data_IF_434974606023
#
_entry.id   IF_434974606023
#
_cell.length_a   1.000
_cell.length_b   1.000
_cell.length_c   1.000
_cell.angle_alpha   90.00
_cell.angle_beta   90.00
_cell.angle_gamma   90.00
#
_symmetry.space_group_name_H-M   'P 1'
#
loop_
_entity.id
_entity.type
_entity.pdbx_description
1 polymer ?
#
# COMPACT_ATOMS: atom_id res chain seq x y z
N UNK A 1 -95.92 -24.62 -70.49
CA UNK A 1 -94.89 -24.06 -70.68
C UNK A 1 -94.59 -23.03 -69.34
N UNK A 2 -95.72 -22.61 -68.35
CA UNK A 2 -95.40 -22.10 -67.07
C UNK A 2 -95.50 -22.89 -65.98
N UNK A 3 -95.43 -24.00 -65.86
CA UNK A 3 -94.92 -24.84 -64.28
C UNK A 3 -93.53 -24.96 -64.20
N UNK A 4 -93.01 -25.39 -65.38
CA UNK A 4 -91.24 -25.73 -65.19
C UNK A 4 -90.48 -24.35 -65.21
N UNK A 5 -90.70 -23.33 -66.05
CA UNK A 5 -90.25 -21.95 -65.74
C UNK A 5 -90.39 -21.22 -64.33
N UNK A 6 -91.62 -21.77 -64.12
CA UNK A 6 -91.80 -21.11 -62.41
C UNK A 6 -90.86 -21.70 -61.77
N UNK A 7 -90.81 -23.36 -61.94
CA UNK A 7 -90.06 -24.53 -60.61
C UNK A 7 -88.42 -23.79 -60.96
N UNK A 8 -88.07 -23.86 -61.82
CA UNK A 8 -86.71 -23.83 -61.99
C UNK A 8 -86.25 -22.45 -62.12
N UNK A 9 -87.08 -21.16 -62.00
CA UNK A 9 -86.53 -20.08 -61.78
C UNK A 9 -86.85 -19.80 -60.13
N UNK A 10 -87.81 -20.60 -59.25
CA UNK A 10 -87.45 -20.73 -57.81
C UNK A 10 -86.80 -19.79 -57.59
N UNK A 11 -86.68 -18.79 -56.28
CA UNK A 11 -85.60 -17.95 -55.43
C UNK A 11 -84.90 -19.02 -54.24
N UNK A 12 -86.00 -20.14 -54.19
CA UNK A 12 -85.05 -21.15 -53.48
C UNK A 12 -83.77 -22.05 -53.92
N UNK A 13 -83.80 -22.01 -55.17
CA UNK A 13 -82.81 -23.17 -55.35
C UNK A 13 -81.43 -21.68 -55.40
N UNK A 14 -81.59 -20.49 -55.55
CA UNK A 14 -80.63 -19.60 -55.56
C UNK A 14 -80.20 -19.82 -53.96
N UNK A 15 -80.88 -20.07 -53.09
CA UNK A 15 -80.85 -19.67 -51.25
C UNK A 15 -79.93 -21.31 -51.48
N UNK A 16 -80.62 -22.84 -51.90
CA UNK A 16 -79.79 -23.87 -51.69
C UNK A 16 -78.87 -23.61 -52.66
N UNK A 17 -78.10 -23.15 -53.13
CA UNK A 17 -76.79 -23.05 -53.77
C UNK A 17 -75.90 -22.41 -52.75
N UNK A 18 -76.64 -21.36 -52.63
CA UNK A 18 -75.83 -20.62 -51.64
C UNK A 18 -75.63 -21.32 -50.39
N UNK A 19 -76.20 -21.65 -50.26
CA UNK A 19 -76.25 -22.86 -48.55
C UNK A 19 -75.51 -23.70 -48.69
N UNK A 20 -75.39 -24.56 -49.67
CA UNK A 20 -74.11 -25.60 -50.07
C UNK A 20 -72.55 -24.70 -50.36
N UNK A 21 -72.84 -23.75 -51.18
CA UNK A 21 -71.30 -23.06 -50.94
C UNK A 21 -70.35 -22.68 -49.62
N UNK A 22 -71.49 -21.87 -49.01
CA UNK A 22 -70.78 -21.72 -47.37
C UNK A 22 -70.63 -22.92 -46.87
N UNK A 23 -71.73 -24.42 -46.76
CA UNK A 23 -71.61 -25.35 -46.06
C UNK A 23 -69.80 -25.96 -46.33
N UNK A 24 -69.87 -26.40 -47.28
CA UNK A 24 -68.60 -26.23 -48.34
C UNK A 24 -67.66 -25.99 -47.64
N UNK A 25 -67.51 -24.41 -47.27
CA UNK A 25 -66.07 -23.50 -46.53
C UNK A 25 -66.14 -23.55 -45.59
N UNK A 26 -67.45 -24.54 -44.62
CA UNK A 26 -67.67 -24.72 -43.38
C UNK A 26 -66.11 -25.81 -43.11
N UNK A 27 -65.34 -25.01 -41.60
CA UNK A 27 -64.91 -26.04 -40.94
C UNK A 27 -65.42 -27.16 -39.86
N UNK A 28 -64.61 -28.39 -40.04
CA UNK A 28 -65.90 -29.37 -38.86
C UNK A 28 -65.23 -28.75 -37.24
N UNK A 29 -66.33 -28.83 -37.08
CA UNK A 29 -66.46 -28.54 -35.82
C UNK A 29 -65.75 -29.05 -34.35
N UNK A 30 -65.34 -29.05 -33.71
CA UNK A 30 -64.42 -29.81 -32.76
C UNK A 30 -65.66 -30.11 -31.46
N UNK A 31 -66.51 -29.99 -31.56
CA UNK A 31 -67.50 -30.52 -30.25
C UNK A 31 -68.48 -31.49 -31.71
N UNK A 32 -68.75 -32.65 -30.56
CA UNK A 32 -69.57 -33.36 -31.61
C UNK A 32 -70.99 -33.04 -31.78
N UNK A 33 -71.99 -32.81 -30.89
CA UNK A 33 -73.11 -32.26 -31.69
C UNK A 33 -73.13 -31.33 -32.68
N UNK A 34 -72.38 -30.02 -32.12
CA UNK A 34 -72.08 -29.70 -33.41
C UNK A 34 -71.61 -29.85 -34.98
N UNK A 35 -70.80 -30.96 -35.10
CA UNK A 35 -70.37 -32.26 -36.38
C UNK A 35 -71.65 -32.83 -36.33
N UNK A 36 -72.46 -33.04 -35.75
CA UNK A 36 -74.11 -34.11 -35.75
C UNK A 36 -75.36 -32.93 -36.56
N UNK A 37 -74.94 -31.64 -35.89
CA UNK A 37 -75.96 -31.06 -36.45
C UNK A 37 -75.36 -30.42 -38.06
N UNK A 38 -74.11 -30.32 -38.14
CA UNK A 38 -73.70 -29.66 -39.49
C UNK A 38 -73.84 -31.00 -40.45
N UNK A 39 -73.81 -32.33 -40.34
CA UNK A 39 -74.05 -33.29 -40.89
C UNK A 39 -75.82 -33.16 -41.13
N UNK A 40 -76.57 -33.08 -40.33
CA UNK A 40 -77.94 -33.30 -40.46
C UNK A 40 -78.35 -32.00 -41.66
N UNK A 41 -77.41 -30.65 -41.35
CA UNK A 41 -77.52 -29.55 -42.41
C UNK A 41 -77.09 -29.90 -43.71
N UNK A 42 -76.34 -30.93 -43.62
CA UNK A 42 -75.86 -31.04 -45.05
C UNK A 42 -76.59 -32.35 -45.69
N UNK A 43 -77.52 -33.22 -45.22
CA UNK A 43 -78.06 -34.18 -45.39
C UNK A 43 -79.36 -33.17 -46.06
N UNK A 44 -80.28 -32.98 -44.92
CA UNK A 44 -81.36 -31.55 -45.63
C UNK A 44 -81.19 -30.50 -47.01
N UNK A 45 -79.80 -29.93 -46.89
CA UNK A 45 -79.05 -29.65 -48.28
C UNK A 45 -79.75 -30.68 -49.81
N UNK A 46 -78.76 -31.78 -49.21
CA UNK A 46 -78.66 -32.72 -49.99
C UNK A 46 -80.11 -33.37 -50.75
N UNK A 47 -81.10 -33.31 -49.71
CA UNK A 47 -82.21 -33.56 -50.02
C UNK A 47 -83.32 -32.86 -51.06
N UNK A 48 -82.85 -31.39 -50.36
CA UNK A 48 -83.68 -30.20 -51.19
C UNK A 48 -82.94 -30.38 -52.89
N UNK A 49 -81.46 -30.37 -53.28
CA UNK A 49 -80.85 -30.63 -54.28
C UNK A 49 -81.67 -31.68 -54.89
N UNK A 50 -81.50 -32.99 -54.37
CA UNK A 50 -82.42 -33.97 -55.48
C UNK A 50 -83.67 -33.73 -55.95
N UNK A 51 -84.72 -33.30 -54.38
CA UNK A 51 -86.34 -32.73 -54.86
C UNK A 51 -85.84 -31.62 -56.46
N UNK A 52 -84.89 -30.98 -56.23
CA UNK A 52 -85.06 -29.94 -57.71
C UNK A 52 -85.04 -30.95 -58.76
N UNK A 53 -83.99 -32.02 -59.00
CA UNK A 53 -83.61 -32.73 -59.77
C UNK A 53 -84.63 -33.93 -60.65
N UNK A 54 -85.72 -34.19 -58.76
CA UNK A 54 -86.16 -35.29 -59.50
C UNK A 54 -87.57 -35.12 -59.24
N UNK A 55 -88.19 -33.98 -59.10
CA UNK A 55 -89.92 -33.85 -58.52
C UNK A 55 -90.31 -33.26 -60.11
N UNK A 56 -91.43 -33.59 -60.51
CA UNK A 56 -92.22 -33.34 -61.85
C UNK A 56 -92.68 -31.68 -61.40
N UNK A 57 -92.30 -30.97 -61.90
CA UNK A 57 -92.55 -29.42 -61.87
C UNK A 57 -94.05 -29.49 -61.86
N UNK A 58 -94.68 -30.33 -62.95
CA UNK A 58 -96.62 -29.75 -62.62
C UNK A 58 -97.16 -30.67 -61.65
N UNK A 59 -96.63 -31.50 -60.86
CA UNK A 59 -97.21 -31.92 -59.50
C UNK A 59 -96.76 -30.85 -58.44
N UNK A 60 -95.84 -29.64 -58.33
CA UNK A 60 -95.71 -28.83 -57.65
C UNK A 60 -96.39 -27.35 -58.18
N UNK A 61 -97.25 -27.03 -56.76
CA UNK A 61 -98.13 -25.99 -56.74
C UNK A 61 -97.16 -24.56 -56.49
N UNK A 62 -97.58 -23.78 -56.56
CA UNK A 62 -96.89 -22.09 -56.19
C UNK A 62 -96.82 -22.23 -54.65
N UNK A 63 -98.24 -22.60 -54.35
CA UNK A 63 -97.63 -22.39 -52.57
C UNK A 63 -96.76 -23.27 -52.13
N UNK A 64 -96.33 -24.30 -52.80
CA UNK A 64 -95.78 -25.27 -52.34
C UNK A 64 -94.38 -24.87 -52.49
N UNK A 65 -93.68 -24.39 -53.35
CA UNK A 65 -92.53 -23.26 -53.67
C UNK A 65 -92.43 -22.10 -53.02
N UNK A 66 -93.39 -21.41 -52.96
CA UNK A 66 -93.53 -20.32 -51.52
C UNK A 66 -93.05 -20.21 -50.81
N UNK A 67 -93.48 -21.50 -50.07
CA UNK A 67 -93.03 -22.11 -48.22
C UNK A 67 -91.62 -22.79 -48.51
N UNK A 68 -91.43 -23.06 -49.73
CA UNK A 68 -89.85 -23.71 -49.41
C UNK A 68 -88.72 -22.51 -50.16
N UNK A 69 -89.50 -21.23 -50.55
CA UNK A 69 -88.60 -20.24 -50.59
C UNK A 69 -88.23 -19.65 -49.26
N UNK A 70 -89.50 -19.56 -48.23
CA UNK A 70 -89.63 -18.82 -47.33
C UNK A 70 -88.50 -19.61 -46.18
N UNK A 71 -88.87 -21.02 -46.27
CA UNK A 71 -88.03 -21.85 -45.59
C UNK A 71 -86.43 -21.97 -45.75
N UNK A 72 -86.03 -21.44 -47.21
CA UNK A 72 -84.82 -21.68 -47.50
C UNK A 72 -84.12 -20.44 -47.75
N UNK A 73 -85.18 -19.24 -47.52
CA UNK A 73 -84.45 -18.16 -47.74
C UNK A 73 -83.45 -18.09 -46.31
N UNK A 74 -83.80 -18.14 -45.43
CA UNK A 74 -82.58 -18.16 -44.08
C UNK A 74 -81.64 -18.75 -43.54
N UNK A 75 -81.69 -19.85 -44.58
CA UNK A 75 -80.48 -21.09 -43.98
C UNK A 75 -79.31 -20.49 -44.32
N UNK A 76 -78.94 -19.46 -45.62
CA UNK A 76 -77.51 -19.18 -46.07
C UNK A 76 -77.14 -18.15 -44.74
N UNK A 77 -77.76 -17.51 -44.25
CA UNK A 77 -77.18 -16.76 -43.12
C UNK A 77 -76.85 -17.37 -41.87
N UNK A 78 -77.67 -18.48 -41.45
CA UNK A 78 -77.50 -18.94 -39.89
C UNK A 78 -76.34 -20.11 -40.44
N UNK A 79 -75.35 -19.95 -41.41
CA UNK A 79 -74.71 -21.00 -41.82
C UNK A 79 -73.54 -20.48 -41.74
N UNK A 80 -73.65 -18.67 -42.27
CA UNK A 80 -72.41 -18.24 -42.24
C UNK A 80 -72.14 -17.31 -40.68
N UNK A 81 -73.72 -17.04 -40.07
CA UNK A 81 -73.14 -17.09 -38.20
C UNK A 81 -72.29 -18.46 -37.73
N UNK A 82 -72.72 -19.44 -38.29
CA UNK A 82 -72.01 -20.84 -37.74
C UNK A 82 -70.68 -20.86 -38.01
N UNK A 83 -70.49 -20.39 -39.37
CA UNK A 83 -69.19 -20.79 -39.98
C UNK A 83 -68.25 -19.71 -38.96
N UNK A 84 -69.16 -18.30 -38.78
CA UNK A 84 -67.94 -17.44 -38.27
C UNK A 84 -68.07 -17.69 -36.21
N UNK A 85 -68.63 -18.66 -35.96
CA UNK A 85 -68.62 -19.26 -34.40
C UNK A 85 -69.19 -18.06 -33.87
N UNK A 86 -70.19 -17.38 -34.39
CA UNK A 86 -71.34 -16.40 -33.90
C UNK A 86 -72.46 -17.16 -33.15
N UNK A 87 -72.90 -18.39 -33.83
CA UNK A 87 -73.93 -18.86 -32.99
C UNK A 87 -73.41 -20.98 -33.59
N UNK A 88 -74.02 -22.16 -32.60
CA UNK A 88 -73.44 -22.97 -32.99
C UNK A 88 -74.55 -23.81 -33.93
N UNK A 89 -73.79 -24.79 -34.29
CA UNK A 89 -74.35 -25.61 -35.75
C UNK A 89 -75.74 -26.08 -35.29
N UNK A 90 -75.92 -26.29 -34.19
CA UNK A 90 -77.24 -27.37 -33.12
C UNK A 90 -78.38 -25.96 -33.83
N UNK A 91 -77.97 -24.76 -33.54
CA UNK A 91 -78.74 -23.76 -33.80
C UNK A 91 -79.56 -23.32 -35.43
N UNK A 92 -78.50 -24.12 -36.25
CA UNK A 92 -79.34 -24.07 -37.84
C UNK A 92 -79.83 -25.45 -38.03
N UNK A 93 -80.13 -25.83 -37.34
CA UNK A 93 -80.92 -27.58 -37.81
C UNK A 93 -82.43 -26.86 -36.81
N UNK A 94 -83.01 -26.15 -36.28
CA UNK A 94 -84.07 -25.29 -36.88
C UNK A 94 -84.42 -24.81 -37.91
N UNK A 95 -83.75 -24.60 -38.65
CA UNK A 95 -84.28 -23.86 -39.97
C UNK A 95 -83.69 -24.63 -40.88
N UNK A 96 -83.11 -25.81 -40.88
CA UNK A 96 -83.04 -26.47 -41.61
C UNK A 96 -84.29 -27.82 -41.81
N UNK A 97 -84.76 -27.67 -40.68
CA UNK A 97 -86.18 -28.67 -40.48
C UNK A 97 -87.02 -28.01 -41.01
N UNK A 98 -86.83 -26.58 -40.84
CA UNK A 98 -88.17 -25.66 -41.94
C UNK A 98 -88.41 -25.97 -43.07
N UNK A 99 -87.17 -26.28 -43.85
CA UNK A 99 -86.89 -26.78 -44.96
C UNK A 99 -87.38 -28.38 -44.80
N UNK A 100 -87.24 -29.37 -44.05
CA UNK A 100 -87.80 -30.10 -44.36
C UNK A 100 -89.76 -30.21 -44.41
N UNK A 101 -90.09 -29.97 -43.22
CA UNK A 101 -91.79 -29.17 -43.25
C UNK A 101 -91.69 -28.81 -44.75
N UNK A 102 -91.19 -28.10 -45.31
CA UNK A 102 -91.73 -27.21 -46.45
C UNK A 102 -91.72 -28.36 -47.59
N UNK A 103 -90.79 -29.38 -47.67
CA UNK A 103 -90.77 -30.27 -48.54
C UNK A 103 -91.95 -31.58 -48.03
N UNK A 104 -92.21 -31.61 -47.06
CA UNK A 104 -92.97 -33.05 -46.57
C UNK A 104 -94.41 -32.90 -47.14
N UNK A 105 -94.78 -31.31 -47.68
CA UNK A 105 -96.12 -30.65 -48.42
C UNK A 105 -96.33 -31.60 -49.29
N UNK A 106 -94.97 -31.94 -50.50
CA UNK A 106 -94.67 -32.14 -51.41
C UNK A 106 -94.95 -33.84 -51.30
N UNK A 107 -95.46 -34.19 -52.78
CA UNK A 107 -96.17 -35.94 -52.82
C UNK A 107 -94.14 -36.62 -53.09
N UNK A 108 -94.76 -37.67 -52.46
CA UNK A 108 -93.09 -38.28 -51.78
C UNK A 108 -92.44 -38.55 -53.21
N UNK A 109 -91.03 -38.50 -53.42
CA UNK A 109 -90.34 -39.21 -54.64
C UNK A 109 -90.43 -40.62 -54.73
N UNK A 110 -90.50 -40.94 -56.18
CA UNK A 110 -90.28 -42.01 -56.36
C UNK A 110 -89.47 -42.75 -55.69
N UNK A 111 -89.72 -44.13 -55.02
CA UNK A 111 -88.84 -45.12 -54.09
C UNK A 111 -87.36 -44.81 -55.08
N UNK A 112 -87.06 -45.56 -56.47
CA UNK A 112 -85.55 -45.43 -57.28
C UNK A 112 -85.34 -43.89 -57.18
N UNK A 113 -85.92 -42.85 -57.27
CA UNK A 113 -85.00 -41.86 -56.59
C UNK A 113 -84.44 -41.18 -55.52
N UNK A 114 -85.11 -41.53 -54.51
CA UNK A 114 -84.70 -41.38 -53.03
C UNK A 114 -83.59 -42.50 -52.40
N UNK A 115 -83.03 -43.81 -53.47
CA UNK A 115 -81.94 -44.61 -52.93
C UNK A 115 -81.00 -43.89 -53.99
N UNK A 116 -80.96 -43.47 -54.75
CA UNK A 116 -79.97 -42.71 -55.88
C UNK A 116 -79.55 -41.35 -54.86
N UNK A 117 -79.89 -40.67 -54.26
CA UNK A 117 -79.26 -39.58 -53.50
C UNK A 117 -78.68 -39.98 -52.42
N UNK A 118 -78.76 -41.45 -51.85
CA UNK A 118 -78.61 -41.39 -50.36
C UNK A 118 -77.29 -41.73 -51.05
N UNK A 119 -77.09 -42.90 -52.08
CA UNK A 119 -75.79 -43.32 -52.09
C UNK A 119 -74.54 -42.39 -52.29
N UNK A 120 -74.98 -40.84 -52.94
CA UNK A 120 -74.31 -39.94 -53.42
C UNK A 120 -73.94 -39.22 -52.42
N UNK A 121 -74.88 -39.47 -51.48
CA UNK A 121 -74.44 -38.95 -49.59
C UNK A 121 -73.00 -39.82 -48.76
N UNK A 122 -73.81 -40.88 -49.18
CA UNK A 122 -72.91 -41.60 -48.47
C UNK A 122 -71.02 -41.85 -49.19
N UNK A 123 -70.94 -41.56 -50.34
CA UNK A 123 -69.85 -41.48 -51.03
C UNK A 123 -69.40 -40.67 -51.40
N UNK A 124 -69.88 -39.25 -51.16
CA UNK A 124 -69.54 -37.87 -50.63
C UNK A 124 -68.34 -38.30 -49.06
N UNK A 125 -68.92 -38.86 -48.42
CA UNK A 125 -68.36 -39.34 -46.76
C UNK A 125 -67.24 -40.04 -46.73
N UNK A 126 -68.02 -41.08 -47.71
CA UNK A 126 -66.61 -41.59 -47.79
C UNK A 126 -65.27 -41.03 -48.68
N UNK A 127 -64.96 -40.05 -49.38
CA UNK A 127 -64.10 -39.38 -50.35
C UNK A 127 -63.46 -38.59 -49.34
N UNK A 128 -64.37 -37.90 -48.72
CA UNK A 128 -63.91 -36.82 -47.61
C UNK A 128 -63.10 -37.68 -46.33
N UNK A 129 -63.49 -39.10 -45.58
CA UNK A 129 -63.30 -39.51 -44.80
C UNK A 129 -61.61 -40.05 -45.38
N UNK A 130 -61.82 -40.82 -46.92
CA UNK A 130 -60.36 -40.29 -47.13
C UNK A 130 -59.07 -39.98 -47.64
N UNK A 131 -59.68 -38.39 -47.61
CA UNK A 131 -59.02 -37.43 -48.01
C UNK A 131 -58.06 -36.88 -46.12
N UNK A 132 -59.21 -37.33 -45.07
CA UNK A 132 -59.03 -36.76 -43.81
C UNK A 132 -57.79 -37.97 -43.34
N UNK A 133 -57.61 -39.06 -43.93
CA UNK A 133 -56.56 -40.49 -43.48
C UNK A 133 -55.71 -39.98 -44.15
N UNK A 134 -55.66 -39.55 -45.80
CA UNK A 134 -54.54 -39.27 -46.05
C UNK A 134 -53.69 -37.55 -45.63
N UNK A 135 -54.52 -36.95 -45.09
CA UNK A 135 -53.97 -35.77 -44.50
C UNK A 135 -53.11 -36.14 -43.11
N UNK A 136 -53.61 -37.18 -42.39
CA UNK A 136 -53.28 -37.64 -41.33
C UNK A 136 -51.72 -38.39 -41.59
N UNK A 137 -52.02 -39.14 -42.52
CA UNK A 137 -50.65 -40.11 -42.74
C UNK A 137 -49.53 -39.07 -43.00
N UNK A 138 -49.74 -38.00 -44.06
CA UNK A 138 -49.05 -37.14 -44.45
C UNK A 138 -48.37 -36.06 -43.01
N UNK A 139 -49.27 -36.01 -42.05
CA UNK A 139 -48.74 -35.29 -40.80
C UNK A 139 -47.70 -35.97 -40.02
N UNK A 140 -48.29 -37.31 -40.16
CA UNK A 140 -47.96 -38.22 -39.07
C UNK A 140 -46.07 -38.75 -39.70
N UNK A 141 -45.93 -38.63 -40.99
CA UNK A 141 -44.50 -38.73 -41.74
C UNK A 141 -43.45 -37.35 -41.77
N UNK A 142 -44.68 -36.03 -41.62
CA UNK A 142 -43.87 -35.04 -41.23
C UNK A 142 -43.34 -34.78 -39.59
N UNK A 143 -44.09 -35.38 -38.74
CA UNK A 143 -44.13 -35.49 -37.18
C UNK A 143 -42.89 -36.27 -37.53
N UNK A 144 -42.14 -37.97 -37.86
CA UNK A 144 -41.63 -38.66 -38.10
C UNK A 144 -40.09 -38.29 -38.21
N UNK A 145 -40.38 -37.47 -39.83
CA UNK A 145 -39.25 -36.79 -40.40
C UNK A 145 -38.33 -35.50 -39.41
N UNK A 146 -39.29 -34.42 -38.56
CA UNK A 146 -39.15 -33.82 -37.75
C UNK A 146 -38.41 -34.40 -36.15
N UNK A 147 -38.66 -35.36 -36.19
CA UNK A 147 -38.07 -36.09 -35.18
C UNK A 147 -36.70 -36.99 -35.11
N UNK A 148 -36.57 -37.21 -36.64
CA UNK A 148 -35.09 -37.86 -36.93
C UNK A 148 -33.79 -36.75 -37.03
N UNK A 149 -34.88 -35.27 -37.44
CA UNK A 149 -33.95 -34.23 -37.65
C UNK A 149 -33.34 -33.87 -36.11
N UNK A 150 -34.69 -33.69 -35.69
CA UNK A 150 -34.37 -33.62 -33.70
C UNK A 150 -33.03 -33.98 -33.38
N UNK A 151 -33.21 -35.54 -33.38
CA UNK A 151 -32.44 -36.66 -32.76
C UNK A 151 -31.03 -36.18 -33.18
N UNK A 152 -31.00 -36.22 -34.35
CA UNK A 152 -29.74 -35.81 -35.37
C UNK A 152 -28.99 -34.24 -34.71
N UNK A 153 -30.04 -33.09 -34.60
CA UNK A 153 -29.47 -31.91 -34.08
C UNK A 153 -29.08 -32.14 -32.34
N UNK A 154 -29.78 -33.01 -31.94
CA UNK A 154 -29.12 -33.14 -30.19
C UNK A 154 -27.83 -33.75 -30.43
N UNK A 155 -27.22 -34.87 -31.19
CA UNK A 155 -26.32 -35.20 -31.41
C UNK A 155 -25.11 -34.61 -31.73
N UNK A 156 -25.29 -33.44 -33.03
CA UNK A 156 -24.43 -32.42 -33.07
C UNK A 156 -24.16 -31.87 -31.99
N UNK A 157 -25.21 -31.26 -31.09
CA UNK A 157 -25.09 -30.56 -30.06
C UNK A 157 -24.30 -30.69 -28.94
N UNK A 158 -24.46 -32.04 -28.70
CA UNK A 158 -23.91 -33.27 -27.37
C UNK A 158 -22.37 -33.20 -27.65
N UNK A 159 -22.24 -33.46 -29.61
CA UNK A 159 -20.56 -33.12 -29.59
C UNK A 159 -19.78 -32.20 -29.48
N UNK A 160 -20.42 -31.03 -30.03
CA UNK A 160 -20.09 -29.51 -29.82
C UNK A 160 -20.15 -28.96 -28.82
N UNK A 161 -20.94 -29.47 -27.47
CA UNK A 161 -20.71 -29.28 -25.93
C UNK A 161 -19.77 -30.20 -25.62
N UNK A 162 -19.43 -31.33 -26.22
CA UNK A 162 -18.16 -32.11 -25.26
C UNK A 162 -16.53 -31.42 -26.18
N UNK A 163 -16.70 -31.24 -27.59
CA UNK A 163 -15.95 -30.60 -27.78
C UNK A 163 -15.64 -28.73 -26.85
N UNK A 164 -16.24 -28.49 -26.74
CA UNK A 164 -16.19 -26.99 -26.18
C UNK A 164 -15.74 -26.91 -24.83
N UNK A 165 -16.19 -28.35 -23.91
CA UNK A 165 -15.92 -28.39 -22.49
C UNK A 165 -13.97 -29.05 -22.54
N UNK A 166 -13.58 -29.94 -23.94
CA UNK A 166 -12.30 -30.44 -23.60
C UNK A 166 -11.50 -29.15 -24.22
N UNK A 167 -12.14 -27.85 -25.12
CA UNK A 167 -11.30 -26.95 -25.65
C UNK A 167 -11.10 -25.83 -23.93
N UNK A 168 -12.27 -25.67 -23.54
CA UNK A 168 -12.32 -25.13 -21.76
C UNK A 168 -11.27 -25.44 -20.90
N UNK A 169 -11.31 -26.84 -20.80
CA UNK A 169 -10.25 -27.46 -20.13
C UNK A 169 -8.80 -27.39 -19.97
N UNK A 170 -8.50 -27.52 -21.63
CA UNK A 170 -6.99 -27.50 -22.52
C UNK A 170 -6.43 -25.83 -21.85
N UNK A 171 -8.01 -24.82 -22.05
CA UNK A 171 -7.32 -23.30 -21.80
C UNK A 171 -7.08 -23.00 -20.55
N UNK A 172 -8.09 -23.49 -19.55
CA UNK A 172 -7.71 -23.47 -18.16
C UNK A 172 -6.39 -23.98 -17.28
N UNK A 173 -6.15 -25.46 -18.31
CA UNK A 173 -4.83 -26.18 -18.14
C UNK A 173 -3.30 -25.24 -18.16
N UNK A 174 -3.94 -24.75 -19.15
CA UNK A 174 -2.61 -23.52 -19.74
C UNK A 174 -2.73 -22.42 -19.08
N UNK A 175 -3.63 -21.87 -19.09
CA UNK A 175 -3.86 -20.46 -17.56
C UNK A 175 -2.62 -20.87 -16.92
N UNK A 176 -3.73 -21.61 -16.08
CA UNK A 176 -2.83 -22.17 -14.67
C UNK A 176 -1.25 -22.50 -14.83
N UNK A 177 -0.89 -23.23 -15.66
CA UNK A 177 0.30 -23.66 -15.72
C UNK A 177 1.67 -22.09 -15.90
N UNK A 178 1.47 -21.08 -17.21
CA UNK A 178 1.30 -20.32 -17.18
C UNK A 178 1.70 -19.03 -16.30
N UNK A 179 0.33 -18.85 -15.65
CA UNK A 179 0.10 -18.20 -14.01
C UNK A 179 1.27 -18.93 -13.05
N UNK A 180 1.76 -20.11 -13.34
CA UNK A 180 2.42 -20.78 -12.00
C UNK A 180 3.64 -20.47 -12.17
N UNK A 181 4.56 -20.43 -13.55
CA UNK A 181 5.74 -20.02 -14.02
C UNK A 181 5.41 -18.40 -13.85
N UNK A 182 4.63 -17.86 -14.25
CA UNK A 182 5.25 -15.93 -13.83
C UNK A 182 5.45 -15.82 -13.08
N UNK A 183 4.35 -16.66 -12.05
CA UNK A 183 4.54 -16.41 -10.28
C UNK A 183 5.83 -16.82 -9.90
N UNK A 184 5.99 -18.41 -10.57
CA UNK A 184 7.76 -18.44 -10.12
C UNK A 184 8.77 -17.54 -10.40
N UNK A 185 8.55 -17.08 -11.51
CA UNK A 185 9.54 -16.39 -12.51
C UNK A 185 9.33 -14.86 -11.37
N UNK A 186 8.56 -14.24 -11.03
CA UNK A 186 8.05 -13.15 -10.39
C UNK A 186 8.81 -13.08 -8.81
N UNK A 187 8.21 -14.19 -8.09
CA UNK A 187 9.17 -14.71 -7.01
C UNK A 187 10.82 -14.66 -7.15
N UNK A 188 11.27 -15.38 -8.09
CA UNK A 188 12.76 -15.54 -8.08
C UNK A 188 13.13 -14.00 -8.67
N UNK A 189 12.78 -13.38 -9.34
CA UNK A 189 13.61 -11.82 -9.39
C UNK A 189 13.36 -10.70 -8.13
N UNK A 190 12.37 -11.05 -6.99
CA UNK A 190 11.92 -10.03 -6.50
C UNK A 190 12.85 -10.93 -5.44
N UNK A 191 13.67 -12.15 -4.92
CA UNK A 191 14.54 -12.59 -4.53
C UNK A 191 15.43 -12.32 -4.36
N UNK A 192 15.85 -12.53 -5.80
CA UNK A 192 17.05 -11.78 -6.29
C UNK A 192 17.20 -10.36 -5.68
N UNK A 193 16.59 -9.52 -6.29
CA UNK A 193 16.70 -7.83 -5.90
C UNK A 193 16.72 -8.16 -4.45
N UNK A 194 15.79 -8.77 -3.73
CA UNK A 194 16.08 -8.54 -2.08
C UNK A 194 17.56 -8.80 -1.79
N UNK A 195 18.14 -10.52 -2.13
CA UNK A 195 19.66 -10.22 -2.19
C UNK A 195 20.34 -9.74 -2.49
N UNK A 196 20.77 -9.18 -3.46
CA UNK A 196 21.34 -7.82 -4.12
C UNK A 196 21.24 -6.09 -3.11
N UNK A 197 20.26 -6.36 -2.92
CA UNK A 197 19.90 -4.92 -1.66
C UNK A 197 20.18 -4.99 -0.45
N UNK A 198 20.09 -6.36 -0.14
CA UNK A 198 20.89 -6.93 1.27
C UNK A 198 22.47 -7.19 0.98
N UNK A 199 22.80 -7.29 0.05
CA UNK A 199 24.10 -7.52 -0.13
C UNK A 199 24.87 -5.79 -0.21
N UNK A 200 23.91 -5.11 -0.90
CA UNK A 200 24.69 -3.64 -1.17
C UNK A 200 24.47 -2.46 0.08
N UNK A 201 23.63 -2.70 1.15
CA UNK A 201 23.23 -2.24 2.45
C UNK A 201 24.39 -2.79 3.55
N UNK A 202 24.65 -3.97 3.35
CA UNK A 202 25.99 -4.84 4.29
C UNK A 202 27.22 -3.90 3.40
N UNK A 203 27.67 -3.72 2.50
CA UNK A 203 28.84 -3.54 1.83
C UNK A 203 28.56 -1.52 2.16
N UNK A 204 27.88 -1.45 2.22
CA UNK A 204 27.28 0.23 2.85
C UNK A 204 27.49 0.67 4.27
N UNK A 205 27.09 -0.66 5.05
CA UNK A 205 27.28 -0.68 6.61
C UNK A 205 28.70 -0.79 6.73
N UNK A 206 29.18 -1.89 6.45
CA UNK A 206 30.81 -2.27 6.49
C UNK A 206 31.47 -1.01 6.21
N UNK A 207 31.44 -0.13 4.77
CA UNK A 207 32.14 1.03 4.82
C UNK A 207 32.24 2.04 5.55
N UNK A 208 30.86 2.22 6.09
CA UNK A 208 30.62 2.99 7.02
C UNK A 208 31.85 2.80 8.54
N UNK A 209 31.19 1.71 8.60
CA UNK A 209 32.07 1.43 9.81
C UNK A 209 33.17 1.39 9.62
N UNK A 210 34.23 1.07 8.89
CA UNK A 210 35.49 1.73 8.80
C UNK A 210 36.21 2.86 8.41
N UNK A 211 35.18 4.06 8.48
CA UNK A 211 35.42 5.29 7.85
C UNK A 211 34.96 5.63 9.48
N UNK A 212 34.06 5.37 10.38
CA UNK A 212 34.31 5.83 11.36
C UNK A 212 35.11 5.22 12.38
N UNK A 213 35.87 3.76 12.39
CA UNK A 213 37.27 3.14 13.01
C UNK A 213 38.18 4.27 12.42
N UNK A 214 38.31 4.61 11.61
CA UNK A 214 39.35 5.40 10.87
C UNK A 214 39.12 6.83 11.69
N UNK A 215 38.38 7.54 11.66
CA UNK A 215 38.02 8.66 12.61
C UNK A 215 38.22 8.95 13.92
N UNK A 216 37.90 8.06 14.13
CA UNK A 216 37.99 7.89 15.67
C UNK A 216 39.42 7.46 15.98
N UNK A 217 40.53 6.85 14.90
CA UNK A 217 41.78 6.66 15.24
C UNK A 217 42.99 7.83 14.75
N UNK A 218 41.93 8.74 13.97
CA UNK A 218 42.05 10.05 13.20
C UNK A 218 41.99 10.92 15.01
N UNK A 219 41.18 11.00 15.28
CA UNK A 219 40.96 11.40 16.54
C UNK A 219 41.63 11.35 18.10
N UNK A 220 41.98 10.14 18.45
CA UNK A 220 42.46 9.62 18.78
C UNK A 220 44.07 10.36 18.82
N UNK A 221 44.80 10.56 17.88
CA UNK A 221 45.93 10.82 17.19
C UNK A 221 46.43 12.14 17.25
N UNK A 222 45.01 12.86 17.10
CA UNK A 222 45.24 14.12 17.31
C UNK A 222 44.78 14.84 18.64
N UNK A 223 44.30 13.74 19.92
CA UNK A 223 44.45 14.15 21.01
C UNK A 223 46.29 13.58 21.46
N UNK A 224 46.83 12.59 21.57
CA UNK A 224 48.13 12.04 21.75
C UNK A 224 48.91 13.55 21.42
N UNK A 225 48.96 13.83 19.83
CA UNK A 225 49.54 14.84 19.62
C UNK A 225 49.63 16.29 20.30
N UNK A 226 48.34 16.71 20.35
CA UNK A 226 47.70 17.87 21.73
C UNK A 226 48.42 17.65 22.51
N UNK A 227 48.36 16.33 23.32
CA UNK A 227 48.43 16.20 24.71
C UNK A 227 50.29 16.49 25.05
N UNK A 228 50.90 15.41 24.06
CA UNK A 228 52.14 16.16 23.85
C UNK A 228 52.65 17.23 23.96
N UNK A 229 52.21 17.93 22.66
CA UNK A 229 52.57 19.37 22.48
C UNK A 229 52.43 20.75 23.74
N UNK A 230 50.97 20.41 24.21
CA UNK A 230 50.70 20.93 25.59
C UNK A 230 51.87 20.71 26.81
N UNK A 231 52.34 19.64 26.88
CA UNK A 231 52.96 18.93 27.75
C UNK A 231 54.25 19.78 27.37
N UNK A 232 55.04 20.03 26.30
CA UNK A 232 56.27 20.73 25.99
C UNK A 232 56.01 21.81 25.89
N UNK A 233 55.21 22.51 25.74
CA UNK A 233 54.62 23.77 25.76
C UNK A 233 54.38 24.39 27.06
N UNK A 234 53.96 24.25 28.05
CA UNK A 234 53.43 24.62 29.07
C UNK A 234 54.43 24.47 29.92
N UNK A 235 55.55 23.61 29.85
CA UNK A 235 56.76 23.04 30.62
C UNK A 235 57.65 24.12 30.34
N UNK A 236 57.89 24.39 29.32
CA UNK A 236 58.90 25.60 28.63
C UNK A 236 58.48 26.99 28.81
N UNK A 237 56.95 27.51 28.84
CA UNK A 237 56.51 28.57 29.24
C UNK A 237 56.85 28.87 30.33
N UNK A 238 56.55 28.03 31.43
CA UNK A 238 56.33 28.05 33.38
C UNK A 238 58.04 28.54 33.76
N UNK A 239 58.85 26.96 33.05
CA UNK A 239 60.06 27.66 33.50
C UNK A 239 60.93 28.63 33.38
N UNK A 240 60.49 29.37 31.39
CA UNK A 240 61.07 30.52 31.26
C UNK A 240 60.54 32.00 32.32
N UNK A 241 59.11 31.69 32.33
CA UNK A 241 58.25 33.10 33.20
C UNK A 241 58.83 33.00 34.82
N UNK A 242 59.39 32.19 35.33
CA UNK A 242 60.12 31.81 36.81
C UNK A 242 61.71 32.38 36.75
N UNK A 243 62.45 32.19 35.56
CA UNK A 243 63.24 32.67 35.39
C UNK A 243 63.74 34.60 35.15
N UNK A 244 62.95 34.72 34.51
CA UNK A 244 62.51 36.06 33.60
C UNK A 244 62.39 36.77 35.19
N UNK A 245 61.67 36.04 35.94
CA UNK A 245 60.67 36.68 36.89
C UNK A 245 61.67 36.64 38.27
N UNK A 246 62.74 36.02 38.66
CA UNK A 246 63.77 35.65 39.32
C UNK A 246 64.59 36.74 38.80
N UNK A 247 65.23 36.56 37.75
CA UNK A 247 66.58 37.72 37.58
C UNK A 247 66.09 39.36 37.80
N UNK A 248 64.93 39.36 37.03
CA UNK A 248 64.23 41.07 37.57
C UNK A 248 64.15 41.30 38.88
N UNK A 249 63.63 40.84 39.88
CA UNK A 249 63.51 40.54 41.40
C UNK A 249 65.27 40.70 41.46
N UNK A 250 66.36 40.04 41.47
CA UNK A 250 67.81 40.58 41.85
C UNK A 250 68.11 41.39 41.11
N UNK A 251 67.96 41.81 40.39
CA UNK A 251 68.19 43.27 39.55
C UNK A 251 67.47 44.41 40.73
N UNK A 252 66.29 44.16 40.88
CA UNK A 252 65.22 45.45 42.03
C UNK A 252 66.07 45.43 43.20
N UNK A 253 66.54 43.81 43.65
CA UNK A 253 67.69 43.81 45.05
C UNK A 253 68.75 44.93 45.14
N UNK A 254 69.35 44.21 43.79
CA UNK A 254 71.25 45.35 43.78
C UNK A 254 70.73 46.52 43.51
N UNK A 255 69.66 47.16 42.88
CA UNK A 255 69.06 48.84 42.87
C UNK A 255 69.33 49.27 44.65
N UNK A 256 68.56 48.38 45.38
CA UNK A 256 67.75 48.64 46.65
C UNK A 256 69.14 48.62 47.59
N UNK A 257 69.97 47.50 47.67
CA UNK A 257 70.91 47.44 48.15
C UNK A 257 72.60 48.57 47.84
N UNK A 258 72.32 49.00 46.53
CA UNK A 258 73.12 50.44 46.05
C UNK A 258 72.78 51.61 47.00
N UNK A 259 71.55 51.43 46.50
CA UNK A 259 70.49 52.83 47.37
C UNK A 259 70.89 53.02 48.44
N UNK A 260 70.80 51.89 48.79
CA UNK A 260 71.14 52.09 50.47
C UNK A 260 71.94 52.46 50.93
N UNK A 261 73.49 51.81 50.51
CA UNK A 261 74.68 52.02 50.57
C UNK A 261 75.05 53.36 50.67
N UNK A 262 74.45 54.13 49.50
CA UNK A 262 75.32 55.58 49.05
C UNK A 262 74.65 56.34 50.21
N UNK A 263 72.95 55.84 50.13
CA UNK A 263 72.19 57.03 51.18
C UNK A 263 72.68 56.94 52.79
N UNK A 264 73.19 55.57 52.97
CA UNK A 264 73.65 55.98 54.12
C UNK A 264 75.20 55.78 54.51
N UNK A 265 75.87 55.70 53.70
CA UNK A 265 76.86 56.48 53.48
C UNK A 265 76.98 57.96 53.51
N UNK A 266 76.20 58.53 52.78
CA UNK A 266 75.74 60.22 52.95
C UNK A 266 75.34 60.37 53.97
N UNK A 267 74.27 60.43 54.48
CA UNK A 267 74.44 59.98 56.06
C UNK A 267 75.05 60.33 57.61
N UNK A 268 75.71 58.77 57.09
CA UNK A 268 76.50 58.96 58.11
C UNK A 268 78.03 59.76 57.72
N UNK A 269 78.66 60.12 56.54
CA UNK A 269 79.71 60.86 56.09
C UNK A 269 79.16 62.59 56.63
N UNK A 270 77.74 62.77 56.55
CA UNK A 270 77.51 64.21 57.26
C UNK A 270 77.21 64.49 58.71
N UNK A 271 77.39 62.97 59.58
CA UNK A 271 77.05 63.04 60.94
C UNK A 271 78.91 63.38 61.22
N UNK A 272 79.44 62.37 60.63
CA UNK A 272 80.41 62.40 61.28
C UNK A 272 81.25 63.79 60.64
N UNK A 273 81.70 64.28 59.77
CA UNK A 273 81.81 65.34 59.49
C UNK A 273 81.30 66.68 60.46
N UNK A 274 80.02 66.71 60.38
CA UNK A 274 79.41 67.62 61.49
C UNK A 274 80.12 67.43 62.94
N UNK A 275 80.12 66.14 63.02
CA UNK A 275 81.05 65.92 64.48
C UNK A 275 82.25 66.50 64.80
N UNK A 276 82.95 66.24 63.36
CA UNK A 276 84.38 66.44 63.74
C UNK A 276 84.67 68.00 63.43
N UNK A 277 83.50 68.53 62.65
CA UNK A 277 83.58 70.46 62.62
C UNK A 277 83.07 70.87 63.88
N UNK A 278 83.03 70.71 64.90
CA UNK A 278 82.34 71.29 66.15
C UNK A 278 83.77 71.79 66.49
N UNK A 279 84.15 72.75 66.92
CA UNK A 279 85.06 73.86 67.79
C UNK A 279 84.05 74.22 68.97
N UNK A 280 84.74 73.63 70.32
CA UNK A 280 83.85 73.88 71.39
C UNK A 280 83.60 75.43 71.54
N UNK A 281 84.35 76.67 71.31
CA UNK A 281 84.11 78.04 71.64
C UNK A 281 83.81 78.82 70.69
N UNK A 282 82.84 78.23 69.99
CA UNK A 282 82.06 79.43 68.47
C UNK A 282 80.96 78.91 67.52
N UNK A 283 79.90 78.16 68.14
CA UNK A 283 79.01 77.72 67.63
C UNK A 283 77.36 77.65 68.43
N UNK A 284 77.01 78.43 69.12
CA UNK A 284 75.99 78.38 69.79
C UNK A 284 74.33 78.43 69.05
N UNK A 285 74.14 77.58 67.94
CA UNK A 285 73.33 76.80 67.20
C UNK A 285 72.63 75.59 67.07
N UNK A 286 72.14 75.39 68.50
CA UNK A 286 71.40 74.39 68.79
C UNK A 286 70.68 73.76 68.38
N UNK A 287 70.03 74.58 67.70
CA UNK A 287 68.71 74.48 65.89
C UNK A 287 69.47 74.07 65.08
N UNK A 288 70.51 74.14 64.67
CA UNK A 288 71.23 73.94 63.28
C UNK A 288 71.63 72.43 63.82
N UNK A 289 72.55 72.41 65.07
CA UNK A 289 73.03 71.00 64.88
C UNK A 289 71.82 69.80 65.30
N UNK A 290 70.60 70.06 66.09
CA UNK A 290 69.58 69.12 66.25
C UNK A 290 68.98 68.51 64.93
N UNK A 291 68.82 69.34 63.74
CA UNK A 291 68.49 69.45 62.52
C UNK A 291 69.59 68.16 61.48
N UNK A 292 71.01 68.51 61.94
CA UNK A 292 71.52 67.95 60.93
C UNK A 292 71.88 66.48 61.57
N UNK A 293 71.43 66.08 62.80
CA UNK A 293 71.56 65.01 64.01
C UNK A 293 70.00 63.99 62.86
N UNK A 294 68.85 65.01 63.36
CA UNK A 294 67.69 64.42 62.96
C UNK A 294 67.13 64.18 61.32
N UNK A 295 68.08 65.09 59.87
CA UNK A 295 68.54 64.45 58.95
C UNK A 295 69.27 63.27 58.86
N UNK A 296 70.21 63.42 59.46
CA UNK A 296 71.60 62.20 59.70
C UNK A 296 70.84 60.73 59.74
N UNK A 297 70.05 60.84 61.07
CA UNK A 297 68.99 59.57 61.51
C UNK A 297 67.85 59.53 60.44
N UNK A 298 67.47 60.20 59.87
CA UNK A 298 66.51 60.08 58.98
C UNK A 298 66.61 59.40 57.95
N UNK A 299 68.22 59.73 57.59
CA UNK A 299 68.68 59.21 55.98
C UNK A 299 69.04 57.36 56.80
N UNK A 300 69.69 57.33 57.94
CA UNK A 300 69.95 56.11 58.26
C UNK A 300 68.67 54.88 58.11
N UNK A 301 67.86 55.54 58.37
CA UNK A 301 66.19 55.11 58.48
C UNK A 301 66.00 55.00 56.99
N UNK A 302 65.68 55.92 56.38
CA UNK A 302 65.65 55.50 54.50
C UNK A 302 66.69 53.96 54.20
N UNK A 303 68.20 54.35 54.60
CA UNK A 303 68.61 53.40 54.04
C UNK A 303 68.10 52.09 54.76
N UNK A 304 68.17 51.68 56.09
CA UNK A 304 67.57 50.54 56.86
C UNK A 304 66.82 50.08 55.96
N UNK A 305 65.48 50.83 55.74
CA UNK A 305 64.40 50.82 54.93
C UNK A 305 64.57 49.49 53.32
N UNK A 306 65.50 50.70 53.01
CA UNK A 306 65.89 50.44 51.06
C UNK A 306 66.56 48.84 51.64
N UNK A 307 67.30 48.50 53.18
CA UNK A 307 68.44 47.38 52.74
C UNK A 307 67.45 46.64 53.15
N UNK A 308 66.17 46.06 54.13
CA UNK A 308 65.15 45.53 54.34
C UNK A 308 64.41 45.28 53.01
N UNK A 309 63.90 46.02 52.35
CA UNK A 309 63.17 46.02 51.00
C UNK A 309 64.10 44.90 49.79
N UNK A 310 65.66 45.21 49.60
CA UNK A 310 66.93 44.55 48.90
C UNK A 310 66.94 43.11 49.48
N UNK A 311 66.91 42.60 50.87
CA UNK A 311 66.95 41.20 51.21
C UNK A 311 65.60 41.00 50.94
N UNK A 312 64.45 41.37 51.04
CA UNK A 312 63.30 40.56 50.81
C UNK A 312 62.92 40.47 49.32
N UNK A 313 63.77 41.31 48.38
CA UNK A 313 63.79 40.95 47.15
C UNK A 313 65.03 39.52 46.85
N UNK A 314 65.70 39.78 47.67
CA UNK A 314 66.76 38.51 47.34
C UNK A 314 66.23 37.41 47.68
N UNK A 315 65.68 37.33 48.79
CA UNK A 315 64.87 36.03 48.76
C UNK A 315 63.79 35.55 48.31
N UNK A 316 63.39 36.40 47.66
CA UNK A 316 61.89 36.15 46.14
C UNK A 316 62.73 35.69 45.36
N UNK A 317 63.66 36.61 44.94
CA UNK A 317 64.59 35.79 43.58
C UNK A 317 64.91 34.82 43.59
N UNK A 318 65.85 34.20 44.94
CA UNK A 318 66.47 32.88 45.31
C UNK A 318 65.39 31.84 45.17
N UNK A 319 64.20 32.03 45.60
CA UNK A 319 62.91 31.35 45.89
C UNK A 319 62.80 30.69 44.42
N UNK A 320 61.97 32.11 43.18
CA UNK A 320 61.96 32.18 42.24
C UNK A 320 62.84 31.13 41.54
N UNK A 321 64.07 31.56 41.82
CA UNK A 321 65.41 30.53 40.52
C UNK A 321 65.26 29.12 40.91
N UNK A 322 65.09 29.02 42.50
CA UNK A 322 64.76 27.49 42.85
C UNK A 322 63.89 26.85 42.22
N UNK A 323 62.94 27.45 42.09
CA UNK A 323 61.90 27.43 41.39
C UNK A 323 62.07 26.79 39.78
N UNK A 324 62.38 27.62 38.97
CA UNK A 324 63.12 27.79 37.90
C UNK A 324 63.94 25.97 37.81
N UNK A 325 64.96 26.27 38.63
CA UNK A 325 66.12 25.15 38.30
C UNK A 325 65.29 24.17 38.83
N UNK A 326 64.09 23.74 39.62
CA UNK A 326 63.65 22.42 39.75
C UNK A 326 62.30 22.06 38.61
N UNK A 327 62.13 23.31 37.99
CA UNK A 327 61.37 22.29 37.01
C UNK A 327 61.93 22.12 35.70
N UNK A 328 63.31 22.45 35.99
CA UNK A 328 64.07 22.36 34.39
C UNK A 328 64.79 21.09 34.49
N UNK A 329 65.01 20.81 35.69
CA UNK A 329 65.53 19.59 36.50
C UNK A 329 64.71 18.36 36.29
N UNK A 330 63.49 18.16 36.61
CA UNK A 330 62.48 17.08 36.69
C UNK A 330 61.59 16.47 35.74
N UNK A 331 61.56 17.69 34.31
CA UNK A 331 61.70 17.27 33.02
C UNK A 331 62.49 16.00 32.32
N UNK A 332 63.64 16.61 32.23
CA UNK A 332 64.81 15.51 31.49
C UNK A 332 65.11 14.68 32.08
N UNK A 333 64.69 14.18 33.37
CA UNK A 333 64.60 12.83 34.16
C UNK A 333 63.63 12.12 34.40
N UNK A 334 62.32 12.34 34.07
CA UNK A 334 60.88 11.74 33.78
C UNK A 334 60.60 11.42 32.19
N UNK A 335 61.11 12.37 31.19
CA UNK A 335 61.29 11.55 29.90
C UNK A 335 61.18 10.65 29.77
N UNK A 336 61.95 9.36 29.89
CA UNK A 336 62.28 8.04 29.69
C UNK A 336 61.32 6.80 30.63
N UNK A 337 60.97 7.38 31.69
CA UNK A 337 60.01 6.92 32.55
C UNK A 337 58.30 6.33 32.30
N UNK A 338 57.75 5.22 32.65
CA UNK A 338 56.66 4.91 32.46
C UNK A 338 55.55 6.00 32.66
N UNK A 339 54.56 5.78 31.73
CA UNK A 339 53.16 6.99 32.38
C UNK A 339 52.78 7.12 33.80
N UNK A 340 52.71 5.92 34.54
CA UNK A 340 52.26 5.82 35.55
C UNK A 340 52.77 6.45 36.80
N UNK A 341 54.42 6.05 36.23
CA UNK A 341 55.78 6.42 37.26
C UNK A 341 55.80 8.03 37.00
N UNK A 342 55.99 8.71 35.75
CA UNK A 342 55.83 9.85 35.07
C UNK A 342 54.67 10.76 36.05
N UNK A 343 53.55 10.56 35.91
CA UNK A 343 52.45 11.55 36.10
C UNK A 343 52.52 11.48 38.49
N UNK A 344 52.83 10.19 39.00
CA UNK A 344 52.91 10.64 40.00
C UNK A 344 54.27 11.97 40.72
N UNK A 345 55.39 11.21 39.77
CA UNK A 345 56.37 12.10 40.08
C UNK A 345 55.86 13.47 39.95
N UNK A 346 55.65 13.39 38.77
CA UNK A 346 55.31 15.52 38.51
C UNK A 346 53.21 15.42 39.61
N UNK A 347 53.13 14.89 39.81
CA UNK A 347 51.55 15.32 41.26
C UNK A 347 52.60 15.67 42.28
N UNK A 348 53.17 15.23 42.77
CA UNK A 348 53.95 15.14 43.90
C UNK A 348 55.15 16.24 43.73
N UNK A 349 55.58 16.45 42.70
CA UNK A 349 56.24 17.66 42.46
C UNK A 349 55.62 19.00 42.44
N UNK A 350 54.84 18.77 41.80
CA UNK A 350 53.21 19.80 41.83
C UNK A 350 53.10 20.14 43.09
N UNK A 351 52.54 19.11 44.05
CA UNK A 351 52.08 19.45 45.33
C UNK A 351 52.92 20.02 46.20
N UNK A 352 54.52 19.57 46.28
CA UNK A 352 55.56 19.88 46.84
C UNK A 352 56.04 21.72 46.51
N UNK A 353 55.93 22.03 45.38
CA UNK A 353 56.47 23.30 44.59
C UNK A 353 55.58 24.39 45.24
N UNK A 354 54.20 24.04 44.26
CA UNK A 354 53.30 25.05 44.12
C UNK A 354 52.41 24.87 45.29
N UNK A 355 52.30 24.05 46.39
CA UNK A 355 51.07 23.38 47.71
C UNK A 355 51.60 23.92 49.00
N UNK A 356 53.10 23.22 49.30
CA UNK A 356 53.63 23.49 49.88
C UNK A 356 55.03 24.14 50.22
N UNK A 357 55.11 24.68 49.14
CA UNK A 357 56.23 26.02 48.63
C UNK A 357 57.44 25.34 49.45
N UNK A 358 58.05 23.84 49.05
CA UNK A 358 59.03 23.51 49.82
C UNK A 358 60.17 22.77 48.86
N UNK A 359 60.62 22.93 48.66
CA UNK A 359 61.85 23.29 47.33
C UNK A 359 62.65 21.87 47.81
N UNK A 360 63.32 22.09 49.09
CA UNK A 360 64.71 21.04 49.63
C UNK A 360 63.78 19.46 50.03
N UNK A 361 64.52 18.74 49.13
CA UNK A 361 64.64 17.23 49.92
C UNK A 361 64.28 17.50 51.22
N UNK A 362 63.62 16.92 52.04
CA UNK A 362 63.44 16.38 53.73
C UNK A 362 65.00 15.62 53.94
N UNK A 363 65.72 16.86 54.21
CA UNK A 363 66.86 15.78 55.33
C UNK A 363 66.54 14.46 56.00
N UNK A 364 66.12 14.04 55.62
CA UNK A 364 65.55 12.39 56.72
C UNK A 364 67.14 11.89 57.04
N UNK A 365 68.03 12.01 57.84
CA UNK A 365 68.96 11.32 58.29
C UNK A 365 68.72 9.67 57.87
N UNK A 366 68.80 9.18 56.70
CA UNK A 366 68.78 7.53 56.63
C UNK A 366 67.46 7.03 56.14
N UNK A 367 66.40 8.13 55.54
CA UNK A 367 64.71 7.78 55.36
C UNK A 367 64.73 7.62 53.70
N UNK A 368 64.26 6.28 53.07
CA UNK A 368 64.20 6.77 51.63
C UNK A 368 62.47 7.63 51.43
N UNK A 369 62.40 8.40 50.46
CA UNK A 369 61.16 9.18 49.93
C UNK A 369 60.18 8.06 50.03
N UNK A 370 59.11 8.73 50.22
CA UNK A 370 57.82 7.77 50.39
C UNK A 370 57.46 7.17 48.91
N UNK A 371 57.97 8.26 47.75
CA UNK A 371 58.15 7.85 46.50
C UNK A 371 59.42 6.80 45.99
N UNK A 372 60.28 6.72 46.55
CA UNK A 372 61.18 6.13 46.15
C UNK A 372 61.03 4.34 46.42
N UNK A 373 60.12 4.47 48.13
CA UNK A 373 59.41 2.88 48.09
C UNK A 373 58.12 3.01 47.08
N UNK A 374 57.63 3.56 46.85
CA UNK A 374 56.49 3.35 45.81
C UNK A 374 56.62 2.30 44.93
N UNK A 375 58.10 3.51 44.01
CA UNK A 375 58.05 3.12 42.91
C UNK A 375 59.34 1.90 42.81
N UNK A 376 60.14 1.60 44.24
CA UNK A 376 60.68 0.53 43.63
C UNK A 376 59.49 -0.73 44.57
N UNK A 377 58.78 -0.86 45.19
CA UNK A 377 57.70 -1.86 45.36
C UNK A 377 56.73 -2.23 44.03
N UNK A 378 56.76 -1.09 43.30
CA UNK A 378 55.89 -1.28 41.96
C UNK A 378 56.93 -2.10 41.14
N UNK A 379 57.97 -2.02 40.82
CA UNK A 379 59.33 -2.09 39.65
C UNK A 379 59.17 -4.00 40.64
N UNK A 380 59.78 -3.95 41.46
CA UNK A 380 59.19 -5.47 42.09
C UNK A 380 58.54 -6.57 41.86
N UNK A 381 57.28 -5.63 42.01
CA UNK A 381 56.18 -6.50 41.25
C UNK A 381 55.59 -6.82 40.10
N UNK A 382 56.46 -5.52 39.17
CA UNK A 382 56.63 -5.77 37.75
C UNK A 382 57.31 -6.81 37.42
N UNK A 383 58.57 -6.74 38.01
CA UNK A 383 59.67 -7.74 37.84
C UNK A 383 58.96 -9.25 37.97
N UNK A 384 58.41 -9.68 39.20
CA UNK A 384 57.75 -10.74 39.60
C UNK A 384 56.71 -11.26 38.31
N UNK A 385 55.97 -10.14 37.93
CA UNK A 385 54.84 -10.63 36.75
C UNK A 385 55.41 -11.22 35.44
N UNK A 386 57.13 -10.98 35.37
CA UNK A 386 57.73 -10.83 33.68
C UNK A 386 58.42 -12.02 33.76
N UNK A 387 59.08 -12.21 35.24
CA UNK A 387 59.46 -13.74 35.34
C UNK A 387 58.65 -14.75 35.71
N UNK A 388 57.14 -14.67 36.02
CA UNK A 388 56.26 -15.35 35.57
C UNK A 388 55.65 -15.97 34.18
N UNK A 389 56.13 -15.35 33.52
CA UNK A 389 56.10 -15.43 32.15
C UNK A 389 57.18 -16.55 31.46
N UNK A 390 57.86 -16.90 31.69
CA UNK A 390 58.94 -17.48 30.85
C UNK A 390 59.13 -19.17 31.00
N UNK A 391 58.44 -19.87 32.42
CA UNK A 391 58.11 -21.17 32.21
C UNK A 391 57.17 -21.51 31.25
#
# INVERSE_FOLDING_TARGET
MLSQDRFTASAAWKHASEARRLMNESKMPPEKENRDALAHVGGVLELLESRRGQSDPREISPNMLAALTSAASILPHHIELANNGSIGWVDVVSTADQIIDALASWLPLKIAHYLSGMSSATQSLLDKTTDAMRSVDETADKIRDNMLTLEQRQEELDSAVRAERQRISEAVATFTNQAGETLSAIKTDQEEQFSSQLSSLKSHQDSATEAAQDSVAAINRLEAEARNVVHATTSHIVATDYGRYARNKTWAAWICDIGAALVGATGLGVLVFHLLSLRPEADANLGLSLTRVAVSLGTLGVATLLGRRGQQHHLEARAAKRTDLALRQVLPFTANLDEAERREIIREFTNRVFIKGDIDLPKTPGGASPIRQSIITRRAAKEEVAGSGAD
#
